data_IF_877766853124
#
_entry.id   IF_877766853124
#
_cell.length_a   1.000
_cell.length_b   1.000
_cell.length_c   1.000
_cell.angle_alpha   90.00
_cell.angle_beta   90.00
_cell.angle_gamma   90.00
#
_symmetry.space_group_name_H-M   'P 1'
#
loop_
_entity.id
_entity.type
_entity.pdbx_description
1 polymer ?
#
# COMPACT_ATOMS: atom_id res chain seq x y z
N UNK A 1 -12.07 -28.27 20.70
CA UNK A 1 -11.91 -28.66 18.97
C UNK A 1 -11.37 -27.56 18.41
N UNK A 2 -10.47 -28.03 17.88
CA UNK A 2 -9.43 -26.83 16.27
C UNK A 2 -10.79 -26.93 15.29
N UNK A 3 -11.06 -25.59 14.92
CA UNK A 3 -11.96 -25.34 13.44
C UNK A 3 -11.43 -25.63 12.74
N UNK A 4 -11.99 -26.01 11.33
CA UNK A 4 -11.16 -26.32 10.07
C UNK A 4 -10.80 -25.12 9.46
N UNK A 5 -11.07 -24.20 9.67
CA UNK A 5 -10.31 -22.77 9.88
C UNK A 5 -9.49 -22.13 11.21
N UNK A 6 -8.34 -22.12 10.84
CA UNK A 6 -7.38 -21.62 11.95
C UNK A 6 -7.95 -20.69 12.92
N UNK A 7 -7.98 -20.63 14.03
CA UNK A 7 -8.71 -19.17 14.51
C UNK A 7 -7.48 -18.38 15.18
N UNK A 8 -7.08 -17.77 14.30
CA UNK A 8 -6.18 -16.47 14.23
C UNK A 8 -7.16 -15.25 14.20
N UNK A 9 -8.22 -15.53 14.41
CA UNK A 9 -9.25 -13.69 14.16
C UNK A 9 -10.39 -14.25 15.79
N UNK A 10 -10.46 -13.50 16.67
CA UNK A 10 -11.59 -13.60 17.52
C UNK A 10 -12.65 -12.94 16.94
N UNK A 11 -13.86 -13.49 16.16
CA UNK A 11 -14.96 -13.46 15.41
C UNK A 11 -15.96 -13.55 15.72
N UNK A 12 -16.63 -12.34 15.25
CA UNK A 12 -18.09 -12.21 16.14
C UNK A 12 -18.93 -13.15 15.46
N UNK A 13 -20.00 -13.51 16.16
CA UNK A 13 -20.92 -14.09 15.78
C UNK A 13 -21.89 -13.74 14.94
N UNK A 14 -21.64 -12.99 13.59
CA UNK A 14 -22.82 -12.83 12.71
C UNK A 14 -21.78 -13.27 11.05
N UNK A 15 -22.94 -13.69 10.78
CA UNK A 15 -22.56 -14.28 9.33
C UNK A 15 -23.10 -13.10 7.68
N UNK A 16 -22.22 -12.03 6.87
CA UNK A 16 -22.84 -11.55 6.13
C UNK A 16 -22.62 -12.67 4.71
N UNK A 17 -23.92 -12.34 4.28
CA UNK A 17 -24.54 -12.66 2.88
C UNK A 17 -24.20 -11.58 1.99
N UNK A 18 -24.58 -10.43 1.46
CA UNK A 18 -25.08 -9.52 0.95
C UNK A 18 -24.38 -7.94 1.20
N UNK A 19 -24.02 -7.62 0.43
CA UNK A 19 -23.42 -6.00 0.30
C UNK A 19 -24.07 -5.15 -0.69
N UNK A 20 -24.29 -3.96 -0.45
CA UNK A 20 -24.46 -2.51 -1.22
C UNK A 20 -24.42 -1.46 -0.36
N UNK A 21 -23.45 -0.65 -1.26
CA UNK A 21 -23.15 0.58 -1.07
C UNK A 21 -22.45 0.49 0.65
N UNK A 22 -22.97 1.22 1.16
CA UNK A 22 -22.36 1.22 2.88
C UNK A 22 -22.95 0.49 3.81
N UNK A 23 -23.64 -0.68 3.00
CA UNK A 23 -24.47 -1.26 4.13
C UNK A 23 -24.16 -2.66 3.69
N UNK A 24 -24.03 -3.69 4.93
CA UNK A 24 -24.39 -5.31 4.81
C UNK A 24 -25.41 -6.10 5.49
N UNK A 25 -25.52 -7.10 4.83
CA UNK A 25 -26.68 -7.82 5.28
C UNK A 25 -26.28 -9.01 5.93
N UNK A 26 -26.64 -9.50 7.34
CA UNK A 26 -26.54 -10.59 7.30
C UNK A 26 -28.02 -12.26 6.53
N UNK A 27 -27.60 -13.35 6.90
CA UNK A 27 -27.93 -14.45 7.06
C UNK A 27 -29.39 -14.49 7.11
N UNK A 28 -30.07 -13.20 8.20
CA UNK A 28 -31.22 -13.21 8.77
C UNK A 28 -32.24 -12.35 7.80
N UNK A 29 -31.40 -10.98 7.33
CA UNK A 29 -31.61 -10.14 6.69
C UNK A 29 -31.61 -8.85 7.51
N UNK A 30 -30.99 -8.88 8.46
CA UNK A 30 -30.60 -7.88 8.87
C UNK A 30 -29.74 -6.73 8.47
N UNK A 31 -30.04 -5.50 8.59
CA UNK A 31 -28.91 -4.77 8.09
C UNK A 31 -27.46 -3.90 8.82
N UNK A 32 -26.66 -3.78 8.53
CA UNK A 32 -26.34 -3.18 9.36
C UNK A 32 -25.09 -1.84 8.64
N UNK A 33 -25.07 -1.00 9.16
CA UNK A 33 -23.96 0.26 8.13
C UNK A 33 -22.61 -0.52 8.33
N UNK A 34 -21.54 -0.68 7.57
CA UNK A 34 -20.60 -0.87 7.55
C UNK A 34 -19.52 0.27 7.29
N UNK A 35 -19.16 0.86 8.88
CA UNK A 35 -17.87 1.72 8.42
C UNK A 35 -16.05 0.94 8.92
N UNK A 36 -16.14 -0.52 8.99
CA UNK A 36 -15.10 -0.59 9.10
C UNK A 36 -14.50 -1.10 7.43
N UNK A 37 -15.47 -1.30 6.63
CA UNK A 37 -15.05 -1.28 5.16
C UNK A 37 -14.00 -2.35 4.66
N UNK A 38 -14.14 -3.42 5.36
CA UNK A 38 -13.31 -4.64 5.28
C UNK A 38 -12.02 -3.95 5.77
N UNK A 39 -12.02 -3.49 6.47
CA UNK A 39 -10.44 -2.61 6.95
C UNK A 39 -9.58 -1.89 5.81
N UNK A 40 -10.63 -0.84 5.03
CA UNK A 40 -10.60 0.10 4.60
C UNK A 40 -10.08 -0.66 2.90
N UNK A 41 -10.80 -1.48 2.83
CA UNK A 41 -10.71 -2.26 1.52
C UNK A 41 -11.76 -1.87 0.35
N UNK A 42 -13.02 -1.91 0.85
CA UNK A 42 -13.86 -1.64 -0.11
C UNK A 42 -14.30 -0.08 0.06
N UNK A 43 -13.57 0.62 -0.93
CA UNK A 43 -13.15 2.17 -1.00
C UNK A 43 -14.23 2.57 -2.12
N UNK A 44 -14.97 2.06 -2.68
CA UNK A 44 -15.94 2.23 -3.27
C UNK A 44 -17.59 2.11 -2.93
N UNK A 45 -17.54 1.27 -1.40
CA UNK A 45 -18.34 0.54 -0.78
C UNK A 45 -19.09 -1.00 -1.72
N UNK A 46 -19.55 -1.22 -0.99
CA UNK A 46 -19.94 -2.87 -0.91
C UNK A 46 -20.68 -3.49 -2.58
N UNK A 47 -20.01 -4.04 -3.62
CA UNK A 47 -20.80 -4.45 -4.79
C UNK A 47 -21.15 -2.95 -5.95
N UNK A 48 -20.04 -2.35 -6.22
CA UNK A 48 -20.09 -1.11 -6.82
C UNK A 48 -20.70 -1.55 -8.24
N UNK A 49 -21.37 -0.62 -9.42
CA UNK A 49 -21.77 -1.29 -10.10
C UNK A 49 -20.89 -1.50 -11.24
N UNK A 50 -19.80 -0.31 -11.43
CA UNK A 50 -18.79 -0.14 -12.26
C UNK A 50 -18.02 -1.47 -12.22
N UNK A 51 -17.49 -1.78 -11.14
CA UNK A 51 -16.44 -2.54 -10.59
C UNK A 51 -17.08 -3.76 -10.62
N UNK A 52 -18.44 -4.37 -10.32
CA UNK A 52 -19.38 -5.69 -10.77
C UNK A 52 -19.07 -5.99 -12.17
N UNK A 53 -19.29 -5.14 -12.92
CA UNK A 53 -19.50 -5.06 -14.30
C UNK A 53 -18.19 -5.61 -15.10
N UNK A 54 -17.64 -4.78 -14.48
CA UNK A 54 -15.42 -4.55 -14.71
C UNK A 54 -15.33 -6.27 -14.88
N UNK A 55 -15.15 -6.49 -13.63
CA UNK A 55 -15.45 -8.01 -13.03
C UNK A 55 -15.47 -9.18 -13.23
N UNK A 56 -17.12 -9.22 -13.76
CA UNK A 56 -18.00 -10.26 -14.58
C UNK A 56 -17.71 -10.02 -15.92
N UNK A 57 -17.27 -8.90 -16.75
CA UNK A 57 -16.64 -8.79 -18.19
C UNK A 57 -15.52 -9.84 -18.46
N UNK A 58 -14.35 -9.25 -17.36
CA UNK A 58 -13.61 -9.90 -17.30
C UNK A 58 -13.29 -11.59 -17.17
N UNK A 59 -14.33 -11.95 -15.85
CA UNK A 59 -13.92 -13.49 -16.08
C UNK A 59 -14.45 -14.02 -16.68
N UNK A 60 -15.24 -13.92 -17.64
CA UNK A 60 -16.03 -14.79 -19.10
C UNK A 60 -14.60 -14.58 -19.99
N UNK A 61 -13.51 -13.75 -19.90
CA UNK A 61 -12.44 -13.55 -20.52
C UNK A 61 -11.19 -14.64 -20.02
N UNK A 62 -10.39 -14.06 -19.28
CA UNK A 62 -9.24 -14.52 -18.68
C UNK A 62 -8.62 -14.29 -17.75
N UNK A 63 -8.66 -15.43 -16.63
CA UNK A 63 -8.64 -14.48 -15.08
C UNK A 63 -7.18 -14.58 -14.90
N UNK A 64 -5.98 -15.23 -15.09
CA UNK A 64 -4.54 -15.43 -15.33
C UNK A 64 -3.86 -15.32 -16.26
N UNK A 65 -2.43 -15.65 -16.67
CA UNK A 65 -1.44 -15.62 -17.19
C UNK A 65 -0.49 -15.14 -16.72
N UNK A 66 0.87 -15.94 -16.75
CA UNK A 66 2.24 -15.63 -16.38
C UNK A 66 2.43 -14.26 -16.27
N UNK A 67 3.30 -13.78 -15.77
CA UNK A 67 3.75 -12.16 -16.34
C UNK A 67 5.68 -12.49 -17.39
N UNK A 68 5.35 -13.53 -17.80
CA UNK A 68 6.12 -13.90 -18.32
C UNK A 68 5.56 -12.85 -19.80
N UNK A 69 4.06 -12.85 -19.99
CA UNK A 69 3.72 -12.72 -21.17
C UNK A 69 3.06 -11.08 -21.23
N UNK A 70 3.08 -10.60 -21.89
CA UNK A 70 2.15 -9.01 -22.03
C UNK A 70 0.84 -9.25 -21.70
N UNK A 71 0.58 -8.29 -20.51
CA UNK A 71 -1.02 -8.43 -19.85
C UNK A 71 -1.47 -7.11 -20.06
N UNK A 72 -2.46 -6.57 -21.21
CA UNK A 72 -2.90 -4.97 -21.46
C UNK A 72 -3.60 -4.79 -20.60
N UNK A 73 -4.72 -5.14 -19.52
CA UNK A 73 -5.10 -4.34 -18.42
C UNK A 73 -3.75 -3.68 -17.31
N UNK A 74 -2.73 -4.70 -17.15
CA UNK A 74 -1.87 -4.58 -16.32
C UNK A 74 -1.09 -3.10 -16.96
N UNK A 75 -0.35 -3.06 -18.16
CA UNK A 75 0.14 -2.29 -18.61
C UNK A 75 -0.38 -0.99 -18.48
N UNK A 76 -1.95 -0.48 -18.82
CA UNK A 76 -3.04 -0.06 -18.94
C UNK A 76 -2.86 0.58 -17.42
N UNK A 77 -3.11 0.15 -16.37
CA UNK A 77 -3.21 -0.23 -14.70
C UNK A 77 -2.11 0.82 -14.14
N UNK A 78 -1.02 0.87 -14.67
CA UNK A 78 0.85 1.04 -14.56
C UNK A 78 0.78 2.07 -15.29
N UNK A 79 0.23 2.72 -16.56
CA UNK A 79 0.46 4.04 -17.14
C UNK A 79 -0.68 4.52 -16.67
N UNK A 80 -1.67 4.57 -15.79
CA UNK A 80 -2.57 5.45 -15.20
C UNK A 80 -2.14 5.69 -13.87
N UNK A 81 -1.64 4.74 -12.97
CA UNK A 81 -0.63 5.23 -11.74
C UNK A 81 0.61 6.12 -11.54
N UNK A 82 1.49 5.61 -13.29
CA UNK A 82 2.31 6.77 -13.14
C UNK A 82 1.78 8.23 -13.69
N UNK A 83 0.68 8.11 -14.88
CA UNK A 83 0.08 9.38 -14.90
C UNK A 83 -0.10 10.09 -13.80
N UNK A 84 -0.76 9.64 -12.50
CA UNK A 84 -1.54 10.15 -11.75
C UNK A 84 -0.64 10.40 -10.27
N UNK A 85 0.74 10.00 -10.70
CA UNK A 85 1.52 9.70 -9.06
C UNK A 85 2.94 10.56 -9.51
N UNK A 86 4.34 10.74 -8.42
CA UNK A 86 5.10 10.74 -9.06
C UNK A 86 6.38 9.83 -9.22
N UNK A 87 5.52 8.48 -9.44
CA UNK A 87 5.97 7.28 -9.84
C UNK A 87 6.31 7.41 -11.63
N UNK A 88 7.51 6.30 -11.53
CA UNK A 88 8.15 6.49 -13.28
C UNK A 88 7.60 5.10 -13.66
N UNK A 89 7.27 4.00 -12.87
CA UNK A 89 7.48 2.66 -12.70
C UNK A 89 6.58 1.96 -11.65
N UNK A 90 5.92 0.85 -11.49
CA UNK A 90 4.81 0.02 -10.69
C UNK A 90 5.21 -1.50 -11.12
N UNK A 91 5.51 -2.09 -9.68
CA UNK A 91 5.33 -3.58 -9.93
C UNK A 91 4.00 -3.97 -9.10
N UNK A 92 3.40 -5.19 -9.28
CA UNK A 92 2.14 -5.65 -9.03
C UNK A 92 2.28 -6.76 -7.98
N UNK A 93 1.53 -6.91 -7.06
CA UNK A 93 1.18 -8.01 -6.38
C UNK A 93 -0.21 -8.35 -6.04
N UNK A 94 -0.62 -8.87 -4.50
CA UNK A 94 -1.75 -9.40 -4.29
C UNK A 94 -2.09 -8.49 -2.65
N UNK A 95 -1.27 -8.31 -1.95
CA UNK A 95 -1.59 -8.11 -0.92
C UNK A 95 -0.40 -6.94 0.10
N UNK A 96 -0.98 -6.13 0.46
CA UNK A 96 0.36 -4.84 1.40
C UNK A 96 1.26 -5.45 1.85
N UNK A 97 1.24 -6.73 2.46
CA UNK A 97 2.26 -7.03 2.56
C UNK A 97 3.68 -7.19 1.72
N UNK A 98 2.99 -7.84 0.53
CA UNK A 98 3.94 -8.49 -0.68
C UNK A 98 4.24 -7.02 -1.12
N UNK A 99 3.73 -5.99 -1.40
CA UNK A 99 3.88 -4.52 -1.24
C UNK A 99 4.91 -4.05 -0.76
N UNK A 100 4.69 -4.15 0.49
CA UNK A 100 5.91 -3.70 1.50
C UNK A 100 6.91 -4.17 1.70
N UNK A 101 7.05 -5.68 1.68
CA UNK A 101 8.17 -6.70 1.19
C UNK A 101 8.85 -5.99 -0.33
N UNK A 102 8.55 -5.54 -1.29
CA UNK A 102 8.74 -4.94 -2.49
C UNK A 102 9.43 -3.96 -2.40
N UNK A 103 8.51 -2.77 -1.34
CA UNK A 103 9.38 -1.41 -1.27
C UNK A 103 10.47 -1.46 -0.57
N UNK A 104 10.98 -2.92 0.54
CA UNK A 104 11.78 -3.01 1.38
C UNK A 104 12.86 -3.44 0.67
N UNK A 105 12.96 -4.27 -0.41
CA UNK A 105 14.07 -4.85 -1.43
C UNK A 105 14.15 -3.71 -2.29
N UNK A 106 13.30 -2.96 -3.17
CA UNK A 106 13.81 -1.96 -4.02
C UNK A 106 14.67 -0.91 -3.24
N UNK A 107 14.46 -0.33 -1.92
CA UNK A 107 15.37 0.44 -1.45
C UNK A 107 16.75 -0.24 -1.46
N UNK A 108 16.74 -1.53 -0.52
CA UNK A 108 17.92 -2.29 -0.58
C UNK A 108 18.61 -2.15 -1.70
N UNK A 109 18.01 -3.02 -3.07
CA UNK A 109 18.64 -3.53 -3.90
C UNK A 109 19.07 -1.99 -5.21
N UNK A 110 18.59 -1.10 -4.42
CA UNK A 110 19.06 0.76 -5.26
C UNK A 110 20.44 0.89 -4.68
N UNK A 111 20.92 0.48 -3.34
CA UNK A 111 22.05 1.07 -2.50
C UNK A 111 22.95 -0.26 -3.04
N UNK A 112 22.48 -1.53 -2.79
CA UNK A 112 23.27 -2.21 -3.15
C UNK A 112 23.97 -2.06 -4.57
N UNK A 113 23.31 -1.96 -5.89
CA UNK A 113 23.73 -1.92 -7.49
C UNK A 113 24.70 -0.30 -7.54
N UNK A 114 24.14 0.67 -6.45
CA UNK A 114 25.13 1.88 -6.36
C UNK A 114 26.47 1.82 -5.70
N UNK A 115 26.78 0.17 -5.53
CA UNK A 115 28.40 0.44 -4.46
C UNK A 115 28.32 0.46 -3.19
N UNK A 116 27.17 0.55 -2.46
CA UNK A 116 26.95 1.07 -1.12
C UNK A 116 26.45 -0.26 -0.34
N UNK A 117 26.67 -1.31 -0.40
CA UNK A 117 26.17 -2.70 -0.30
C UNK A 117 25.81 -3.18 1.28
N UNK A 118 26.73 -1.99 2.05
CA UNK A 118 25.81 -2.16 3.49
C UNK A 118 25.08 -1.22 3.93
N UNK A 119 24.46 -0.18 3.15
CA UNK A 119 23.04 0.36 3.49
C UNK A 119 21.62 -0.46 3.29
N UNK A 120 21.51 -1.13 4.28
CA UNK A 120 20.34 -2.57 4.16
C UNK A 120 19.33 -1.87 5.40
N UNK A 121 19.96 -0.91 6.79
CA UNK A 121 18.88 -1.06 7.54
C UNK A 121 17.78 0.55 7.10
N UNK A 122 16.76 -0.04 7.68
CA UNK A 122 15.39 0.87 8.19
C UNK A 122 15.14 1.47 8.60
N UNK A 123 15.03 3.06 8.86
CA UNK A 123 14.25 3.48 9.77
C UNK A 123 12.85 3.92 9.76
N UNK A 124 11.58 3.52 10.72
CA UNK A 124 10.71 3.40 10.95
C UNK A 124 10.15 3.87 12.60
N UNK A 125 9.10 4.11 11.92
CA UNK A 125 8.43 4.96 13.17
C UNK A 125 7.37 3.69 13.87
N UNK A 126 7.52 3.89 15.33
CA UNK A 126 6.83 3.29 16.43
C UNK A 126 4.99 3.58 16.25
N UNK A 127 4.20 2.00 16.59
CA UNK A 127 2.95 2.48 16.22
C UNK A 127 2.60 2.15 14.78
N UNK A 128 3.28 1.89 13.67
CA UNK A 128 3.38 1.31 12.40
C UNK A 128 2.97 0.17 12.49
N UNK A 129 1.78 -0.35 10.99
CA UNK A 129 1.71 -1.63 10.58
C UNK A 129 1.46 -1.95 9.33
N UNK A 130 3.18 -2.83 9.00
CA UNK A 130 3.11 -2.69 7.28
C UNK A 130 2.96 -4.14 6.88
N UNK A 131 2.34 -4.88 8.14
CA UNK A 131 1.65 -6.44 7.46
C UNK A 131 2.08 -7.52 8.13
N UNK A 132 2.21 -8.52 7.61
CA UNK A 132 2.37 -9.61 9.01
C UNK A 132 3.57 -11.00 8.31
N UNK A 133 3.87 -10.52 7.26
CA UNK A 133 5.29 -11.13 6.80
C UNK A 133 6.38 -11.34 8.10
N UNK A 134 7.43 -11.87 7.86
CA UNK A 134 8.58 -11.47 8.93
C UNK A 134 9.29 -10.40 9.02
N UNK A 135 9.47 -9.84 7.87
CA UNK A 135 10.11 -8.34 7.32
C UNK A 135 9.01 -7.36 7.51
N UNK A 136 7.99 -7.00 6.87
CA UNK A 136 7.17 -6.39 7.64
C UNK A 136 6.68 -6.64 9.30
N UNK A 137 6.96 -7.76 9.86
CA UNK A 137 6.66 -7.63 11.42
C UNK A 137 7.78 -6.87 12.55
N UNK A 138 8.97 -7.60 11.52
CA UNK A 138 10.19 -6.26 11.85
C UNK A 138 10.11 -5.05 11.51
N UNK A 139 9.24 -4.42 10.51
CA UNK A 139 9.33 -2.73 10.06
C UNK A 139 8.62 -2.66 11.17
N UNK A 140 7.32 -2.75 11.73
CA UNK A 140 6.18 -3.00 12.43
C UNK A 140 6.79 -3.14 13.85
N UNK A 141 6.56 -2.20 15.34
CA UNK A 141 7.14 -2.41 16.19
C UNK A 141 6.17 -3.24 17.52
N UNK A 142 5.15 -3.86 16.80
CA UNK A 142 4.38 -4.33 17.61
C UNK A 142 4.58 -5.88 17.88
N UNK A 143 5.57 -5.97 19.43
CA UNK A 143 5.80 -6.77 19.81
C UNK A 143 4.55 -8.49 20.42
N UNK A 144 3.34 -7.66 20.16
CA UNK A 144 2.20 -8.87 20.02
C UNK A 144 2.46 -9.93 19.36
N UNK A 145 2.72 -9.02 17.88
CA UNK A 145 2.01 -9.80 16.77
C UNK A 145 3.74 -10.74 16.28
N UNK A 146 4.82 -10.40 16.63
CA UNK A 146 6.28 -10.79 16.67
C UNK A 146 6.69 -11.95 17.24
N UNK A 147 5.56 -12.07 18.83
CA UNK A 147 6.26 -12.96 19.75
C UNK A 147 6.26 -14.38 19.00
N UNK A 148 6.17 -15.42 19.52
CA UNK A 148 6.50 -16.91 19.24
C UNK A 148 6.88 -17.03 17.21
N UNK A 149 7.80 -16.03 16.71
CA UNK A 149 7.71 -16.78 14.95
C UNK A 149 9.19 -16.33 14.82
N UNK A 150 10.00 -16.67 15.72
CA UNK A 150 11.44 -16.72 16.08
C UNK A 150 12.44 -15.58 15.61
N UNK A 151 13.59 -15.73 14.67
CA UNK A 151 14.69 -14.57 15.05
C UNK A 151 13.71 -13.34 14.12
N UNK A 152 13.94 -12.12 14.25
CA UNK A 152 13.71 -11.22 13.48
C UNK A 152 14.27 -10.98 11.91
N UNK A 153 14.17 -10.55 10.91
CA UNK A 153 15.02 -9.71 10.04
C UNK A 153 15.74 -9.01 10.81
N UNK A 154 17.25 -7.91 10.77
CA UNK A 154 17.86 -7.30 11.43
C UNK A 154 17.86 -6.10 10.56
N UNK A 155 18.11 -4.78 10.72
CA UNK A 155 18.45 -3.86 10.07
C UNK A 155 16.99 -3.17 10.23
N UNK A 156 16.36 -3.14 11.21
CA UNK A 156 15.36 -2.17 11.40
C UNK A 156 15.31 -1.13 13.06
N UNK A 157 15.20 -0.45 12.65
CA UNK A 157 15.15 0.84 13.70
C UNK A 157 14.02 1.82 13.58
N UNK A 158 13.55 1.65 15.52
CA UNK A 158 12.22 2.47 15.70
C UNK A 158 12.26 3.84 16.22
N UNK A 159 11.54 4.85 15.79
CA UNK A 159 11.78 5.82 16.39
C UNK A 159 10.25 6.37 17.06
N UNK A 160 10.01 7.42 17.89
CA UNK A 160 8.45 7.69 18.06
C UNK A 160 8.14 8.46 16.46
N UNK A 161 6.96 8.35 16.38
CA UNK A 161 6.13 8.82 15.54
C UNK A 161 6.22 10.50 15.38
N UNK A 162 6.77 11.09 14.39
CA UNK A 162 6.35 12.30 14.68
C UNK A 162 8.17 13.33 15.54
N UNK A 163 8.68 12.49 15.81
CA UNK A 163 9.85 12.91 16.47
C UNK A 163 11.34 13.11 15.56
N UNK A 164 11.49 14.10 14.74
CA UNK A 164 12.67 14.60 14.19
C UNK A 164 14.12 14.12 14.67
N UNK A 165 13.97 14.42 15.92
CA UNK A 165 15.79 14.73 16.83
C UNK A 165 16.09 12.78 16.57
N UNK A 166 14.61 11.82 17.29
CA UNK A 166 15.02 10.68 16.91
C UNK A 166 15.43 9.68 15.77
N UNK A 167 14.54 10.47 14.86
CA UNK A 167 14.68 9.88 13.37
C UNK A 167 16.14 10.55 13.18
N UNK A 168 16.68 11.67 13.19
CA UNK A 168 17.98 12.39 12.70
C UNK A 168 19.03 11.20 13.51
N UNK A 169 18.93 10.75 14.96
CA UNK A 169 19.44 9.91 15.34
C UNK A 169 19.82 8.74 15.12
N UNK A 170 19.07 8.05 14.69
CA UNK A 170 18.93 6.85 14.33
C UNK A 170 19.27 6.29 12.53
N UNK A 171 19.83 7.93 11.85
CA UNK A 171 19.88 7.76 10.60
C UNK A 171 21.59 7.61 10.67
N UNK A 172 22.27 6.52 9.77
CA UNK A 172 23.94 6.46 9.40
C UNK A 172 23.96 6.01 8.56
N UNK A 173 25.18 5.34 7.87
CA UNK A 173 26.10 5.26 6.57
C UNK A 173 25.65 4.07 6.26
N UNK A 174 24.72 3.17 7.08
CA UNK A 174 23.56 2.11 6.57
C UNK A 174 22.57 2.05 6.54
N UNK A 175 21.83 3.46 6.54
CA UNK A 175 20.57 3.65 6.22
C UNK A 175 20.41 3.49 4.38
N UNK A 176 19.23 2.93 4.43
CA UNK A 176 18.83 2.53 3.26
C UNK A 176 17.74 3.10 3.07
N UNK A 177 16.91 3.63 4.21
CA UNK A 177 15.48 3.92 3.70
C UNK A 177 15.05 4.63 5.00
N UNK A 178 14.14 5.27 4.91
CA UNK A 178 13.18 5.62 5.48
C UNK A 178 11.90 5.30 5.81
N UNK A 179 11.26 4.34 6.61
CA UNK A 179 9.68 4.11 6.05
C UNK A 179 8.60 4.16 6.99
N UNK A 180 7.67 5.24 6.81
CA UNK A 180 6.66 5.86 7.33
C UNK A 180 4.95 5.70 6.58
N UNK A 181 3.91 5.45 7.52
CA UNK A 181 2.68 5.26 6.78
C UNK A 181 2.60 7.09 7.55
N UNK A 182 2.08 7.80 6.10
CA UNK A 182 1.39 9.08 5.95
C UNK A 182 0.50 9.32 6.71
N UNK A 183 -0.71 8.44 7.11
CA UNK A 183 -1.36 8.22 7.77
C UNK A 183 -1.16 7.33 9.08
N UNK A 184 -1.14 6.72 10.42
CA UNK A 184 -0.95 5.58 10.82
C UNK A 184 -2.02 5.37 10.82
N UNK A 185 -2.90 4.10 10.21
CA UNK A 185 -4.25 3.28 10.36
C UNK A 185 -4.15 2.33 11.29
N UNK A 186 -3.97 1.48 11.97
CA UNK A 186 -3.40 0.53 13.22
C UNK A 186 -3.47 1.22 14.43
N UNK A 187 -1.97 2.10 14.07
CA UNK A 187 -1.94 2.97 14.85
C UNK A 187 -2.83 3.82 16.09
N UNK A 188 -4.11 3.68 15.28
CA UNK A 188 -4.87 5.09 15.93
C UNK A 188 -5.32 6.13 15.39
N UNK A 189 -5.31 5.81 14.20
CA UNK A 189 -5.91 6.84 13.02
C UNK A 189 -5.00 8.57 13.21
N UNK A 190 -3.71 8.54 13.27
CA UNK A 190 -2.77 9.21 13.84
C UNK A 190 -1.95 9.78 12.06
N UNK A 191 -2.84 11.31 11.67
CA UNK A 191 -1.96 11.64 10.74
C UNK A 191 -0.84 12.28 10.89
N UNK A 192 0.28 12.32 10.13
CA UNK A 192 1.53 12.93 9.95
C UNK A 192 1.14 14.38 10.11
N UNK A 193 1.40 15.23 10.40
CA UNK A 193 1.75 16.69 10.12
C UNK A 193 2.74 17.14 8.96
N UNK A 194 1.81 18.00 7.91
CA UNK A 194 2.73 18.44 7.13
C UNK A 194 4.23 18.90 6.77
N UNK A 195 4.53 19.66 7.97
CA UNK A 195 6.07 19.78 8.43
C UNK A 195 6.70 18.24 9.17
N UNK A 196 6.13 17.86 9.00
CA UNK A 196 6.91 16.35 9.98
C UNK A 196 7.34 15.56 8.32
N UNK A 197 6.63 15.39 7.56
CA UNK A 197 6.53 14.70 6.45
C UNK A 197 7.36 15.42 5.31
N UNK A 198 7.53 16.75 5.01
CA UNK A 198 8.69 17.71 4.73
C UNK A 198 9.95 17.48 5.22
N UNK A 199 9.95 17.37 7.00
CA UNK A 199 11.42 17.02 6.74
C UNK A 199 11.76 15.73 6.91
N UNK A 200 11.22 14.96 6.89
CA UNK A 200 11.23 13.57 6.91
C UNK A 200 12.22 13.13 5.25
N UNK A 201 11.60 14.11 4.06
CA UNK A 201 11.58 14.58 2.75
C UNK A 201 13.26 14.92 3.31
N UNK A 202 13.50 16.39 3.65
CA UNK A 202 14.87 16.55 3.62
C UNK A 202 15.76 15.97 4.75
N UNK A 203 15.76 14.91 5.85
CA UNK A 203 16.27 14.35 6.12
C UNK A 203 17.08 13.08 5.29
N UNK A 204 16.33 12.64 4.35
CA UNK A 204 16.55 11.47 3.70
C UNK A 204 17.35 12.15 2.62
N UNK A 205 16.91 13.18 1.97
CA UNK A 205 18.23 13.91 0.85
C UNK A 205 19.27 14.21 1.61
N UNK A 206 19.47 14.58 2.78
CA UNK A 206 20.59 15.03 3.65
C UNK A 206 21.30 13.71 3.74
N UNK A 207 20.90 12.70 4.18
CA UNK A 207 21.58 11.40 4.29
C UNK A 207 21.78 10.62 3.43
N UNK A 208 21.37 11.22 1.80
CA UNK A 208 21.51 10.73 0.84
C UNK A 208 20.84 8.75 0.63
N UNK A 209 19.21 8.92 1.37
CA UNK A 209 18.82 7.80 1.80
C UNK A 209 17.38 7.93 0.85
N UNK A 210 16.90 6.93 0.80
CA UNK A 210 15.43 6.69 0.09
C UNK A 210 14.12 6.95 1.38
N UNK A 211 12.92 7.68 0.92
CA UNK A 211 11.87 7.98 1.72
C UNK A 211 10.92 7.15 1.11
N UNK A 212 10.37 6.00 1.69
CA UNK A 212 9.33 5.25 1.32
C UNK A 212 7.87 5.69 2.15
N UNK A 213 6.93 5.76 1.58
CA UNK A 213 5.57 6.53 2.16
C UNK A 213 4.51 4.33 2.12
N UNK A 214 4.33 4.07 3.06
CA UNK A 214 2.84 3.11 3.09
C UNK A 214 1.64 3.56 3.08
N UNK A 215 1.23 3.80 1.78
CA UNK A 215 0.06 4.04 2.00
C UNK A 215 -1.05 3.31 1.75
N UNK A 216 -0.88 1.55 2.14
CA UNK A 216 -1.65 0.80 2.20
C UNK A 216 -3.02 0.86 2.13
N UNK A 217 -3.10 1.70 3.83
CA UNK A 217 -4.58 2.08 3.95
C UNK A 217 -4.96 3.52 3.65
N UNK A 218 -4.09 4.70 3.85
CA UNK A 218 -4.58 6.32 3.51
C UNK A 218 -4.04 6.42 1.91
N UNK A 219 -3.82 5.55 0.96
CA UNK A 219 -4.34 5.45 -0.13
C UNK A 219 -5.48 6.39 -1.22
N UNK A 220 -5.58 5.31 -2.41
CA UNK A 220 -6.63 5.16 -3.11
C UNK A 220 -8.20 6.32 -2.68
N UNK A 221 -7.99 8.00 -2.60
CA UNK A 221 -9.24 8.39 -2.22
C UNK A 221 -9.35 8.58 -1.04
N UNK A 222 -8.24 8.10 0.04
CA UNK A 222 -9.28 7.82 1.58
C UNK A 222 -8.69 9.23 2.27
N UNK A 223 -7.71 9.64 2.00
CA UNK A 223 -7.85 11.04 2.60
C UNK A 223 -8.39 12.49 1.61
N UNK A 224 -8.91 12.19 0.66
CA UNK A 224 -9.65 12.88 -0.05
C UNK A 224 -8.52 13.30 -1.46
N UNK A 225 -7.43 13.03 -1.69
CA UNK A 225 -7.05 12.95 -2.54
C UNK A 225 -6.53 11.99 -3.14
N UNK A 226 -5.89 11.59 -3.84
CA UNK A 226 -6.04 10.00 -4.80
C UNK A 226 -4.65 9.50 -4.06
N UNK A 227 -3.86 10.18 -3.69
CA UNK A 227 -2.99 10.21 -2.60
C UNK A 227 -2.38 10.58 -1.30
N UNK A 228 -2.59 9.94 -0.71
CA UNK A 228 -2.16 10.46 1.05
C UNK A 228 -0.87 12.03 0.67
N UNK A 229 -0.12 11.27 0.31
CA UNK A 229 1.09 12.22 0.09
C UNK A 229 1.24 13.69 -0.77
N UNK A 230 0.13 14.11 -1.22
CA UNK A 230 -0.16 14.82 -2.23
C UNK A 230 -0.59 16.00 -1.19
N UNK A 231 -1.20 15.65 0.11
CA UNK A 231 -1.48 16.54 1.32
C UNK A 231 -0.60 17.48 1.96
N UNK A 232 0.45 16.76 1.74
CA UNK A 232 1.85 17.51 2.41
C UNK A 232 2.53 18.29 1.25
N UNK A 233 2.09 17.86 -0.18
CA UNK A 233 2.98 17.97 -1.62
C UNK A 233 4.72 17.76 -0.74
N UNK A 234 4.90 16.47 -0.55
CA UNK A 234 5.97 15.98 -0.44
C UNK A 234 6.10 14.45 -1.52
N UNK A 235 6.83 14.39 -2.22
CA UNK A 235 7.32 13.16 -2.84
C UNK A 235 8.02 12.41 -2.47
N UNK A 236 8.07 10.98 -2.21
CA UNK A 236 8.79 10.09 -2.04
C UNK A 236 9.11 9.25 -2.91
N UNK A 237 10.27 8.73 -2.24
CA UNK A 237 11.03 7.49 -3.94
C UNK A 237 10.62 6.50 -3.74
N UNK A 238 9.58 5.78 -3.00
CA UNK A 238 8.92 4.57 -3.31
C UNK A 238 7.60 4.84 -2.75
N UNK A 239 6.39 3.79 -2.99
CA UNK A 239 5.28 3.83 -2.01
C UNK A 239 4.49 2.82 -2.17
N UNK A 240 3.94 2.32 -1.39
CA UNK A 240 3.20 0.68 -1.22
C UNK A 240 1.66 0.86 -1.55
N UNK A 241 1.09 0.21 -2.17
CA UNK A 241 -0.55 0.08 -2.39
C UNK A 241 -1.09 -1.17 -2.43
N UNK A 242 -2.26 -0.73 -1.43
CA UNK A 242 -3.05 -2.19 -1.33
C UNK A 242 -4.82 -1.67 -1.22
N UNK A 243 -5.08 -3.03 -0.62
CA UNK A 243 -6.48 -2.60 0.11
C UNK A 243 -7.63 -1.36 -0.86
N UNK A 244 -7.79 -0.29 -0.67
CA UNK A 244 -8.25 0.53 -1.18
C UNK A 244 -8.38 0.04 -2.92
N UNK A 245 -6.98 0.16 -3.94
CA UNK A 245 -6.72 -0.19 -5.03
C UNK A 245 -7.33 -1.15 -6.09
N UNK A 246 -7.82 -2.19 -4.99
CA UNK A 246 -8.98 -3.47 -5.62
C UNK A 246 -10.14 -3.50 -5.26
N UNK A 247 -10.43 -2.38 -4.27
CA UNK A 247 -12.14 -2.28 -3.85
C UNK A 247 -12.72 -3.20 -3.87
N UNK A 248 -11.93 -4.00 -2.47
CA UNK A 248 -12.25 -5.46 -2.07
C UNK A 248 -11.70 -6.83 -2.64
N UNK A 249 -11.05 -6.63 -4.29
CA UNK A 249 -10.84 -7.34 -4.76
C UNK A 249 -9.03 -7.02 -4.09
N UNK A 250 -8.11 -8.73 -3.98
CA UNK A 250 -6.41 -8.57 -3.81
C UNK A 250 -6.00 -8.15 -4.49
N UNK A 251 -5.34 -6.92 -4.60
CA UNK A 251 -4.48 -6.56 -5.28
C UNK A 251 -3.45 -5.63 -4.52
N UNK A 252 -1.93 -5.35 -4.73
CA UNK A 252 -1.25 -4.61 -4.34
C UNK A 252 -0.31 -4.03 -5.47
N UNK A 253 0.73 -3.10 -4.91
CA UNK A 253 1.70 -2.59 -5.83
C UNK A 253 2.21 -1.75 -4.67
N UNK A 254 3.81 -1.68 -5.43
CA UNK A 254 4.93 -0.82 -5.47
C UNK A 254 4.94 -0.09 -6.82
N UNK A 255 5.04 1.29 -6.04
CA UNK A 255 5.32 2.59 -7.15
C UNK A 255 6.34 3.06 -6.78
N UNK A 256 7.81 2.94 -8.04
CA UNK A 256 8.88 3.62 -7.41
C UNK A 256 9.27 5.21 -8.22
N UNK A 257 10.29 5.65 -8.17
CA UNK A 257 10.85 6.34 -9.31
C UNK A 257 12.06 5.43 -10.10
N UNK A 258 12.00 5.76 -11.38
CA UNK A 258 13.14 5.30 -12.05
C UNK A 258 14.11 4.97 -11.26
N UNK A 259 14.89 6.33 -10.50
CA UNK A 259 15.86 6.09 -9.56
C UNK A 259 16.02 5.07 -8.84
N UNK A 260 15.08 5.27 -7.90
CA UNK A 260 14.79 4.04 -6.43
C UNK A 260 14.47 2.67 -7.03
N UNK A 261 13.79 2.36 -8.31
CA UNK A 261 13.97 1.64 -9.21
C UNK A 261 15.20 0.60 -10.12
N UNK A 262 16.17 1.36 -10.12
CA UNK A 262 17.07 1.05 -11.11
C UNK A 262 17.79 -0.66 -11.06
N UNK A 263 17.79 -0.46 -9.83
CA UNK A 263 18.56 -2.14 -9.13
C UNK A 263 17.64 -3.20 -9.56
N UNK A 264 16.23 -2.94 -10.28
CA UNK A 264 15.40 -3.74 -10.19
C UNK A 264 15.46 -4.31 -11.52
N UNK A 265 15.77 -5.41 -12.41
CA UNK A 265 16.47 -5.78 -13.39
C UNK A 265 15.53 -7.33 -13.50
N UNK A 266 15.27 -8.01 -14.85
CA UNK A 266 14.75 -9.55 -14.44
C UNK A 266 14.88 -10.14 -14.32
N UNK A 267 14.40 -10.63 -13.25
CA UNK A 267 14.72 -12.37 -12.18
C UNK A 267 14.88 -11.37 -10.54
N UNK A 268 15.33 -9.91 -10.17
CA UNK A 268 15.31 -9.64 -9.18
C UNK A 268 13.99 -9.99 -8.33
N UNK A 269 12.63 -9.89 -8.30
CA UNK A 269 11.62 -10.04 -7.94
C UNK A 269 10.23 -10.64 -8.85
N UNK A 270 9.38 -11.39 -8.29
CA UNK A 270 8.04 -11.82 -9.16
C UNK A 270 6.90 -12.09 -8.45
N UNK A 271 6.16 -12.10 -8.21
CA UNK A 271 4.90 -12.61 -7.98
C UNK A 271 4.48 -13.68 -9.26
N UNK A 272 3.41 -14.57 -8.08
CA UNK A 272 2.98 -15.44 -9.89
C UNK A 272 1.16 -14.76 -10.06
N UNK A 273 0.82 -14.59 -9.41
CA UNK A 273 -0.43 -13.70 -9.21
C UNK A 273 -0.61 -12.26 -9.38
N UNK A 274 0.52 -11.67 -8.85
CA UNK A 274 0.92 -9.89 -9.11
C UNK A 274 0.15 -9.53 -10.34
N UNK A 275 -0.59 -8.75 -11.09
CA UNK A 275 -0.69 -7.65 -12.06
C UNK A 275 -1.53 -9.21 -13.12
N UNK A 276 -2.06 -10.03 -12.68
CA UNK A 276 -3.61 -10.98 -13.23
C UNK A 276 -4.53 -9.96 -13.95
N UNK A 277 -4.99 -10.36 -14.95
CA UNK A 277 -5.96 -9.60 -15.83
C UNK A 277 -7.11 -9.48 -15.25
N UNK A 278 -7.94 -10.24 -14.21
CA UNK A 278 -8.89 -9.92 -13.59
C UNK A 278 -8.52 -9.34 -12.66
N UNK A 279 -7.55 -9.11 -11.80
CA UNK A 279 -7.30 -8.03 -10.61
C UNK A 279 -7.03 -6.94 -11.15
N UNK A 280 -6.62 -6.30 -12.55
CA UNK A 280 -6.54 -5.54 -13.10
C UNK A 280 -7.07 -4.96 -13.98
N UNK A 281 -7.99 -5.84 -14.03
CA UNK A 281 -9.83 -5.12 -14.36
C UNK A 281 -10.28 -4.40 -12.97
N UNK A 282 -10.61 -5.35 -12.05
CA UNK A 282 -10.89 -4.55 -11.15
C UNK A 282 -10.09 -3.63 -10.41
N UNK A 283 -8.83 -2.93 -10.28
CA UNK A 283 -7.97 -2.27 -10.11
C UNK A 283 -8.34 -0.81 -11.35
N UNK A 284 -8.30 -1.04 -12.14
CA UNK A 284 -8.98 0.19 -13.46
C UNK A 284 -10.24 0.59 -12.96
N UNK A 285 -11.11 -0.10 -12.86
CA UNK A 285 -12.58 0.07 -12.46
C UNK A 285 -12.52 1.12 -11.24
N UNK A 286 -12.20 0.69 -9.94
CA UNK A 286 -11.45 1.87 -8.92
C UNK A 286 -11.04 2.80 -9.42
N UNK A 287 -9.96 3.12 -9.95
CA UNK A 287 -9.32 4.06 -10.41
C UNK A 287 -10.08 5.28 -11.29
N UNK A 288 -10.94 4.48 -12.29
CA UNK A 288 -11.93 5.28 -12.87
C UNK A 288 -12.85 5.89 -11.68
N UNK A 289 -13.62 5.55 -10.91
CA UNK A 289 -14.25 6.37 -10.17
C UNK A 289 -13.44 6.73 -9.01
N UNK A 290 -11.78 6.52 -8.58
CA UNK A 290 -10.96 7.23 -7.68
C UNK A 290 -10.87 8.93 -8.44
N UNK A 291 -10.64 8.75 -9.80
CA UNK A 291 -10.41 10.01 -10.27
C UNK A 291 -11.80 10.75 -10.45
N UNK A 292 -12.91 10.45 -10.28
CA UNK A 292 -13.83 11.50 -11.10
C UNK A 292 -14.05 12.57 -9.85
N UNK A 293 -13.36 11.96 -8.42
CA UNK A 293 -14.04 12.47 -7.47
C UNK A 293 -12.29 12.99 -7.30
N UNK A 294 -11.07 12.89 -7.07
CA UNK A 294 -10.25 13.57 -7.20
C UNK A 294 -9.90 14.91 -7.79
N UNK A 295 -10.24 15.13 -9.66
CA UNK A 295 -10.44 16.14 -10.25
C UNK A 295 -11.32 16.61 -10.42
N UNK A 296 -11.11 18.02 -10.19
CA UNK A 296 -11.56 19.38 -9.73
C UNK A 296 -13.07 19.23 -11.03
N UNK A 297 -13.98 18.87 -10.47
CA UNK A 297 -15.42 19.16 -10.83
C UNK A 297 -15.49 20.62 -11.63
N UNK A 298 -16.04 20.55 -12.98
CA UNK A 298 -17.03 22.06 -14.05
C UNK A 298 -17.30 23.18 -12.82
N UNK A 299 -17.72 22.91 -11.29
CA UNK A 299 -18.18 23.30 -10.97
C UNK A 299 -17.37 24.37 -9.76
N UNK A 300 -16.07 23.20 -9.85
CA UNK A 300 -15.47 24.12 -8.85
C UNK A 300 -14.05 25.22 -9.70
N UNK A 301 -14.26 24.94 -11.00
CA UNK A 301 -13.34 25.72 -12.17
C UNK A 301 -14.30 26.71 -12.31
N UNK A 302 -16.02 27.70 -11.52
CA UNK A 302 -16.27 28.73 -11.91
C UNK A 302 -16.13 29.62 -10.41
N UNK A 303 -15.73 29.05 -9.36
CA UNK A 303 -15.70 30.03 -8.29
C UNK A 303 -14.35 30.51 -7.92
N UNK A 304 -13.63 30.07 -8.65
CA UNK A 304 -11.98 30.95 -8.88
C UNK A 304 -11.85 32.58 -9.67
#
# INVERSE_FOLDING_TARGET
MVTAVMPTYGRIDIAFENGKGSYLFDTNGEKYLDFATGIATNSLGHCHPHLVAAVQEQAAKLWHVSNLYNIPQQQRFADRLVENSFADTVFFCNSGAEAMEGCLKVARKYHFENGEPKREEIVCATGAFHGRTLTTLSAGDSEKYREGFGPRPDGFHHVAFGNLNEMRAAMSDKTAAILVEPIQGEGGINPASTAYLQSLRDIADEFNTLLIFDEVQCGMGRSGKLFAYETANVTPDIMGLAKGIGGGFPVGAVLATEKAASGMVPGTHGSTYGGNPLAMAAANAVLDVCLLYTSPSPRDLRTS
#
